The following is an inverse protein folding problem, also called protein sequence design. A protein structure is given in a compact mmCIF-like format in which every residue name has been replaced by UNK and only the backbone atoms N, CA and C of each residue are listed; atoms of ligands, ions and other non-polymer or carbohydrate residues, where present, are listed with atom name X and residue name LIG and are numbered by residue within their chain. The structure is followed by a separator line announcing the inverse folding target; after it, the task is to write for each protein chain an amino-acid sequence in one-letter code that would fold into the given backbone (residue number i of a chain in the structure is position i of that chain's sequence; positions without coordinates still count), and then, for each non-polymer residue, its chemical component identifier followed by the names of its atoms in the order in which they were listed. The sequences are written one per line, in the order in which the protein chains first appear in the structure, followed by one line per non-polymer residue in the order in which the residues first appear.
data_IF_831616914332
#
_entry.id   IF_831616914332
#
_cell.length_a   1.000
_cell.length_b   1.000
_cell.length_c   1.000
_cell.angle_alpha   90.00
_cell.angle_beta   90.00
_cell.angle_gamma   90.00
#
_symmetry.space_group_name_H-M   'P 1'
#
loop_
_entity.id
_entity.type
_entity.pdbx_description
1 polymer ?
#
# COMPACT_ATOMS: atom_id res chain seq x y z
N UNK A 1 -17.07 -21.72 -44.87
CA UNK A 1 -15.66 -22.34 -44.25
C UNK A 1 -14.61 -21.25 -44.39
N UNK A 2 -13.99 -20.48 -45.26
CA UNK A 2 -13.03 -19.70 -46.04
C UNK A 2 -12.86 -18.33 -44.75
N UNK A 3 -14.26 -17.79 -44.04
CA UNK A 3 -14.05 -16.86 -42.95
C UNK A 3 -14.36 -17.71 -41.68
N UNK A 4 -14.77 -18.67 -41.43
CA UNK A 4 -14.49 -19.44 -39.74
C UNK A 4 -12.67 -19.94 -40.17
N UNK A 5 -12.33 -20.15 -40.64
CA UNK A 5 -10.54 -20.55 -40.93
C UNK A 5 -9.23 -19.34 -40.78
N UNK A 6 -10.12 -18.38 -41.58
CA UNK A 6 -9.41 -16.84 -41.01
C UNK A 6 -9.56 -16.77 -39.42
N UNK A 7 -11.08 -16.56 -38.67
CA UNK A 7 -11.40 -16.26 -37.97
C UNK A 7 -10.81 -17.05 -36.56
N UNK A 8 -10.24 -18.25 -36.78
CA UNK A 8 -9.75 -19.17 -36.14
C UNK A 8 -8.10 -19.17 -36.13
N UNK A 9 -7.42 -18.80 -37.65
CA UNK A 9 -6.26 -18.81 -37.58
C UNK A 9 -5.39 -17.16 -36.74
N UNK A 10 -6.94 -16.05 -36.89
CA UNK A 10 -6.82 -14.64 -36.04
C UNK A 10 -6.89 -15.27 -34.68
N UNK A 11 -7.61 -15.80 -34.02
CA UNK A 11 -7.63 -15.92 -32.72
C UNK A 11 -6.40 -16.84 -32.16
N UNK A 12 -5.75 -17.50 -33.19
CA UNK A 12 -4.90 -18.47 -32.15
C UNK A 12 -3.52 -17.98 -32.92
N UNK A 13 -3.75 -16.61 -33.29
CA UNK A 13 -2.31 -15.84 -33.62
C UNK A 13 -2.33 -15.12 -32.77
N UNK A 14 -3.24 -14.37 -32.08
CA UNK A 14 -3.31 -13.92 -31.02
C UNK A 14 -3.07 -14.44 -29.66
N UNK A 15 -3.20 -15.38 -29.76
CA UNK A 15 -2.98 -16.56 -28.27
C UNK A 15 -1.47 -16.73 -29.14
N UNK A 16 -0.60 -17.13 -30.00
CA UNK A 16 0.94 -17.10 -30.47
C UNK A 16 1.40 -15.93 -29.43
N UNK A 17 1.01 -14.87 -30.36
CA UNK A 17 1.66 -13.58 -29.45
C UNK A 17 1.47 -13.80 -28.18
N UNK A 18 0.63 -13.51 -27.47
CA UNK A 18 0.53 -13.63 -25.85
C UNK A 18 1.66 -14.41 -25.47
N UNK A 19 1.62 -15.69 -25.92
CA UNK A 19 2.55 -16.65 -25.06
C UNK A 19 4.23 -16.29 -25.54
N UNK A 20 4.48 -15.72 -26.82
CA UNK A 20 5.64 -15.58 -26.80
C UNK A 20 6.11 -14.20 -26.03
N UNK A 21 5.07 -13.44 -25.67
CA UNK A 21 5.15 -12.28 -25.00
C UNK A 21 5.74 -12.38 -23.09
N UNK A 22 4.32 -13.56 -22.60
CA UNK A 22 4.89 -14.23 -21.53
C UNK A 22 6.23 -14.85 -21.38
N UNK A 23 6.49 -15.50 -22.74
CA UNK A 23 7.73 -15.99 -22.89
C UNK A 23 9.12 -14.99 -22.98
N UNK A 24 8.67 -13.98 -23.29
CA UNK A 24 9.58 -12.81 -23.18
C UNK A 24 10.31 -12.18 -21.90
N UNK A 25 8.91 -11.92 -21.27
CA UNK A 25 9.22 -11.42 -20.07
C UNK A 25 9.27 -12.40 -18.56
N UNK A 26 9.17 -13.68 -18.96
CA UNK A 26 9.38 -14.73 -17.91
C UNK A 26 10.44 -14.99 -17.82
N UNK A 27 11.08 -15.35 -19.26
CA UNK A 27 12.60 -16.16 -19.23
C UNK A 27 13.27 -15.24 -19.68
N UNK A 28 13.20 -14.20 -20.52
CA UNK A 28 14.93 -13.34 -21.12
C UNK A 28 14.91 -12.58 -20.16
N UNK A 29 13.82 -11.69 -19.58
CA UNK A 29 14.10 -10.91 -18.66
C UNK A 29 14.68 -10.80 -17.63
N UNK A 30 14.18 -11.83 -16.77
CA UNK A 30 14.55 -12.26 -16.02
C UNK A 30 16.43 -13.06 -15.55
N UNK A 31 16.49 -13.41 -16.86
CA UNK A 31 17.77 -13.86 -17.22
C UNK A 31 18.32 -12.77 -17.15
N UNK A 32 18.04 -11.71 -17.98
CA UNK A 32 18.87 -10.56 -18.43
C UNK A 32 19.02 -9.74 -16.76
N UNK A 33 17.97 -9.87 -15.83
CA UNK A 33 18.15 -9.21 -14.62
C UNK A 33 19.31 -9.65 -13.90
N UNK A 34 19.42 -11.27 -13.96
CA UNK A 34 20.73 -11.59 -13.90
C UNK A 34 22.14 -11.81 -13.90
N UNK A 35 21.77 -10.86 -15.28
CA UNK A 35 23.05 -10.58 -16.29
C UNK A 35 23.45 -9.34 -15.91
N UNK A 36 22.66 -8.05 -14.83
CA UNK A 36 22.93 -7.16 -14.60
C UNK A 36 22.42 -5.78 -15.71
N UNK A 37 21.52 -6.47 -16.95
CA UNK A 37 21.43 -5.55 -17.96
C UNK A 37 19.71 -4.92 -17.82
N UNK A 38 19.34 -3.83 -18.04
CA UNK A 38 18.01 -3.13 -17.21
C UNK A 38 17.12 -3.41 -18.47
N UNK A 39 15.98 -3.72 -18.16
CA UNK A 39 14.99 -3.43 -18.88
C UNK A 39 14.78 -2.11 -20.12
N UNK A 40 14.29 -2.63 -21.38
CA UNK A 40 14.41 -1.51 -22.88
C UNK A 40 12.59 -1.56 -23.26
N UNK A 41 12.24 -0.45 -22.82
CA UNK A 41 10.62 -0.58 -22.52
C UNK A 41 10.77 -0.01 -24.05
N UNK A 42 11.71 0.34 -25.02
CA UNK A 42 11.26 0.66 -26.41
C UNK A 42 10.78 -0.74 -26.78
N UNK A 43 11.14 -1.26 -26.48
CA UNK A 43 10.88 -2.91 -27.20
C UNK A 43 9.59 -3.37 -27.07
N UNK A 44 8.79 -2.97 -26.14
CA UNK A 44 7.72 -3.56 -25.49
C UNK A 44 6.72 -2.18 -26.29
N UNK A 45 6.71 -1.03 -26.28
CA UNK A 45 6.22 -0.09 -27.33
C UNK A 45 6.08 -0.67 -29.21
N UNK A 46 7.12 -1.14 -29.24
CA UNK A 46 7.39 -1.66 -30.65
C UNK A 46 6.73 -2.63 -30.64
N UNK A 47 6.39 -3.86 -30.01
CA UNK A 47 6.49 -5.13 -29.70
C UNK A 47 4.11 -5.12 -29.64
N UNK A 48 3.79 -4.19 -28.50
CA UNK A 48 2.82 -4.06 -28.34
C UNK A 48 1.84 -2.95 -29.98
N UNK A 49 2.93 -2.09 -30.46
CA UNK A 49 2.52 -1.56 -31.66
C UNK A 49 2.45 -2.40 -32.64
N UNK A 50 2.95 -3.68 -32.90
CA UNK A 50 2.87 -4.81 -33.57
C UNK A 50 1.90 -5.47 -33.61
N UNK A 51 1.51 -5.81 -32.61
CA UNK A 51 0.32 -6.76 -31.99
C UNK A 51 -1.55 -5.78 -32.50
N UNK A 52 -0.68 -4.33 -31.95
CA UNK A 52 -2.13 -3.46 -32.10
C UNK A 52 -2.85 -2.98 -33.36
N UNK A 53 -1.61 -3.24 -34.58
CA UNK A 53 -1.75 -3.27 -36.03
C UNK A 53 -2.30 -4.45 -36.77
N UNK A 54 -2.09 -5.87 -36.19
CA UNK A 54 -2.07 -7.22 -36.33
C UNK A 54 -3.64 -6.94 -36.17
N UNK A 55 -4.38 -7.08 -34.71
CA UNK A 55 -5.69 -6.78 -33.92
C UNK A 55 -6.71 -6.00 -35.10
N UNK A 56 -6.12 -4.62 -35.40
CA UNK A 56 -7.22 -3.80 -35.84
C UNK A 56 -6.85 -3.81 -37.63
N UNK A 57 -5.82 -4.72 -38.35
CA UNK A 57 -6.05 -5.60 -39.78
C UNK A 57 -7.20 -6.73 -39.76
N UNK A 58 -6.99 -7.49 -38.31
CA UNK A 58 -8.02 -8.21 -38.29
C UNK A 58 -9.48 -7.86 -38.06
N UNK A 59 -9.49 -6.56 -37.40
CA UNK A 59 -11.44 -6.43 -37.46
C UNK A 59 -11.26 -5.99 -38.78
N UNK A 60 -10.69 -4.99 -39.36
CA UNK A 60 -11.17 -4.68 -40.79
C UNK A 60 -11.39 -5.29 -41.80
N UNK A 61 -10.45 -6.74 -41.99
CA UNK A 61 -11.09 -8.26 -42.48
C UNK A 61 -12.08 -8.90 -42.09
N UNK A 62 -12.42 -8.72 -40.88
CA UNK A 62 -13.72 -9.24 -40.91
C UNK A 62 -15.08 -8.34 -40.51
N UNK A 63 -15.21 -7.14 -40.92
CA UNK A 63 -15.73 -6.36 -40.98
C UNK A 63 -16.21 -6.37 -42.30
N UNK A 64 -15.06 -6.26 -43.03
CA UNK A 64 -15.08 -6.06 -45.03
C UNK A 64 -15.74 -7.31 -45.06
N UNK A 65 -15.71 -8.49 -45.00
CA UNK A 65 -16.60 -9.45 -45.44
C UNK A 65 -17.54 -9.95 -44.77
N UNK A 66 -17.88 -9.41 -43.53
CA UNK A 66 -19.39 -9.27 -43.22
C UNK A 66 -20.26 -8.91 -43.66
N UNK A 67 -19.81 -7.32 -44.05
CA UNK A 67 -20.37 -6.63 -44.93
C UNK A 67 -20.47 -6.72 -46.85
N UNK A 68 -19.81 -7.38 -47.00
CA UNK A 68 -19.95 -8.39 -48.47
C UNK A 68 -20.97 -9.21 -48.59
N UNK A 69 -21.15 -9.51 -47.56
CA UNK A 69 -21.75 -11.14 -47.52
C UNK A 69 -23.39 -10.16 -46.98
N UNK A 70 -23.82 -9.49 -46.58
CA UNK A 70 -25.09 -8.67 -45.89
C UNK A 70 -25.23 -8.61 -47.38
N UNK A 71 -24.49 -7.41 -48.35
CA UNK A 71 -25.35 -6.93 -49.64
C UNK A 71 -25.82 -7.90 -50.32
N UNK A 72 -25.28 -9.89 -50.12
CA UNK A 72 -25.39 -10.28 -51.59
C UNK A 72 -26.85 -10.88 -50.87
N UNK A 73 -27.08 -10.73 -49.60
CA UNK A 73 -27.97 -11.59 -49.30
C UNK A 73 -29.60 -10.88 -49.29
N UNK A 74 -29.66 -8.88 -49.43
CA UNK A 74 -30.24 -8.48 -49.53
C UNK A 74 -30.26 -8.35 -50.70
N UNK A 75 -29.85 -8.73 -52.00
CA UNK A 75 -30.34 -8.65 -53.13
C UNK A 75 -30.69 -9.59 -54.13
N UNK A 76 -31.43 -10.86 -53.26
CA UNK A 76 -32.41 -11.97 -53.74
C UNK A 76 -33.64 -12.14 -52.87
N UNK A 77 -34.03 -11.25 -51.97
CA UNK A 77 -35.13 -11.50 -51.10
C UNK A 77 -36.26 -10.73 -51.83
N UNK A 78 -37.74 -11.10 -52.33
CA UNK A 78 -38.63 -10.30 -52.93
C UNK A 78 -39.48 -9.47 -50.90
N UNK A 79 -39.04 -8.40 -51.08
CA UNK A 79 -39.98 -7.08 -50.29
C UNK A 79 -41.29 -7.79 -49.88
N UNK A 80 -41.62 -8.58 -48.57
CA UNK A 80 -42.91 -8.32 -48.09
C UNK A 80 -42.82 -8.44 -46.75
N UNK A 81 -42.97 -7.30 -45.95
CA UNK A 81 -42.58 -6.65 -44.56
C UNK A 81 -44.13 -6.05 -44.05
N UNK A 82 -44.55 -6.69 -43.43
CA UNK A 82 -45.83 -6.95 -42.60
C UNK A 82 -45.11 -5.57 -41.09
N UNK A 83 -46.01 -4.59 -40.81
CA UNK A 83 -45.44 -3.63 -39.59
C UNK A 83 -45.47 -4.77 -37.91
N UNK A 84 -45.71 -5.82 -38.13
CA UNK A 84 -45.85 -6.28 -37.17
C UNK A 84 -44.77 -7.16 -36.33
N UNK A 85 -43.63 -7.37 -37.48
CA UNK A 85 -41.99 -8.26 -37.13
C UNK A 85 -41.04 -7.63 -36.88
N UNK A 86 -41.41 -6.29 -36.78
CA UNK A 86 -40.33 -5.22 -36.19
C UNK A 86 -39.81 -5.24 -34.44
N UNK A 87 -41.04 -5.18 -33.82
CA UNK A 87 -40.96 -4.96 -32.74
C UNK A 87 -40.81 -6.09 -31.52
N UNK A 88 -40.69 -7.49 -32.42
CA UNK A 88 -40.06 -8.78 -31.63
C UNK A 88 -38.73 -9.32 -31.68
N UNK A 89 -37.68 -8.49 -33.11
CA UNK A 89 -36.23 -8.73 -32.70
C UNK A 89 -35.42 -7.90 -32.27
N UNK A 90 -36.01 -6.89 -31.34
CA UNK A 90 -35.01 -6.24 -30.46
C UNK A 90 -34.88 -6.35 -29.29
N UNK A 91 -35.31 -7.55 -28.79
CA UNK A 91 -35.36 -8.62 -27.30
C UNK A 91 -34.39 -9.56 -27.37
N UNK A 92 -33.41 -9.84 -28.13
CA UNK A 92 -32.41 -11.14 -27.96
C UNK A 92 -31.22 -10.51 -28.63
N UNK A 93 -31.29 -8.99 -28.52
CA UNK A 93 -29.57 -8.84 -28.82
C UNK A 93 -28.99 -7.67 -27.19
N UNK A 94 -29.76 -7.74 -26.05
CA UNK A 94 -29.60 -7.24 -24.80
C UNK A 94 -29.40 -8.51 -23.70
N UNK A 95 -28.64 -9.58 -23.98
CA UNK A 95 -28.36 -10.62 -22.74
C UNK A 95 -27.24 -11.37 -23.30
N UNK A 96 -26.08 -10.52 -22.93
CA UNK A 96 -24.45 -11.09 -22.80
C UNK A 96 -23.58 -10.77 -22.06
N UNK A 97 -24.25 -9.68 -21.36
CA UNK A 97 -23.39 -9.08 -20.33
C UNK A 97 -23.93 -9.10 -19.02
N UNK A 98 -23.96 -10.18 -18.26
CA UNK A 98 -24.75 -10.81 -17.36
C UNK A 98 -23.94 -12.10 -16.71
N UNK A 99 -22.51 -11.55 -16.53
CA UNK A 99 -22.02 -13.04 -15.47
C UNK A 99 -21.09 -11.65 -14.68
N UNK A 100 -21.66 -10.85 -13.85
CA UNK A 100 -20.92 -10.29 -12.80
C UNK A 100 -20.09 -11.09 -11.81
N UNK A 101 -19.14 -11.00 -11.23
CA UNK A 101 -18.75 -11.39 -10.73
C UNK A 101 -19.56 -11.32 -9.40
N UNK A 102 -19.60 -12.75 -8.81
CA UNK A 102 -20.42 -12.28 -7.34
C UNK A 102 -19.11 -13.48 -6.75
N UNK A 103 -18.53 -12.63 -5.77
CA UNK A 103 -18.17 -13.07 -4.29
C UNK A 103 -16.31 -12.55 -4.57
N UNK A 104 -16.21 -11.13 -5.21
CA UNK A 104 -15.25 -10.86 -3.79
C UNK A 104 -15.91 -9.51 -3.34
N UNK A 105 -16.80 -9.70 -2.10
CA UNK A 105 -16.98 -8.95 -0.97
C UNK A 105 -15.44 -8.71 -0.32
N UNK A 106 -14.55 -7.63 -1.39
CA UNK A 106 -13.93 -6.68 -0.35
C UNK A 106 -14.63 -5.61 0.21
N UNK A 107 -15.02 -5.78 1.40
CA UNK A 107 -15.07 -4.43 2.09
C UNK A 107 -14.19 -3.23 1.61
N UNK A 108 -15.06 -2.40 0.83
CA UNK A 108 -14.51 -1.48 0.56
C UNK A 108 -14.64 -0.90 1.70
N UNK A 109 -14.30 -0.96 2.97
CA UNK A 109 -13.93 0.07 3.88
C UNK A 109 -13.86 1.58 2.88
N UNK A 110 -15.31 2.42 3.07
CA UNK A 110 -15.64 3.43 3.26
C UNK A 110 -13.98 4.55 3.77
N UNK A 111 -13.15 4.75 2.56
CA UNK A 111 -11.87 5.72 3.01
C UNK A 111 -12.67 7.03 3.35
N UNK A 112 -12.62 7.52 4.45
CA UNK A 112 -12.96 8.71 5.20
C UNK A 112 -11.48 9.01 5.87
N UNK A 113 -9.93 8.47 5.15
CA UNK A 113 -8.95 8.85 5.61
C UNK A 113 -8.65 9.83 4.76
N UNK A 114 -8.44 11.29 5.56
CA UNK A 114 -8.19 12.21 5.01
C UNK A 114 -6.58 12.30 4.61
N UNK A 115 -5.81 12.54 3.37
CA UNK A 115 -4.47 12.58 3.01
C UNK A 115 -3.51 13.12 3.93
N UNK A 116 -3.00 12.50 5.08
CA UNK A 116 -2.08 13.57 5.84
C UNK A 116 -0.82 13.34 5.41
N UNK A 117 -0.18 14.46 6.26
CA UNK A 117 1.05 14.44 5.79
C UNK A 117 2.33 14.16 6.70
N UNK A 118 2.85 13.10 6.64
CA UNK A 118 3.34 12.20 7.60
C UNK A 118 5.21 12.46 7.08
N UNK A 119 5.42 12.86 8.34
CA UNK A 119 6.76 13.24 8.52
C UNK A 119 7.52 11.70 9.64
N UNK A 120 8.75 11.11 8.46
CA UNK A 120 9.20 9.82 9.64
C UNK A 120 10.67 10.52 9.75
N UNK A 121 11.02 10.44 10.93
CA UNK A 121 12.38 11.37 11.74
C UNK A 121 13.12 8.94 11.93
N UNK A 122 14.06 9.03 10.71
CA UNK A 122 14.27 7.58 10.79
C UNK A 122 13.89 6.68 10.07
N UNK A 123 14.92 6.42 8.68
CA UNK A 123 13.92 5.32 7.78
C UNK A 123 14.84 4.29 7.95
N UNK A 124 14.55 3.40 8.99
CA UNK A 124 15.23 2.02 9.21
C UNK A 124 14.46 1.36 8.97
N UNK A 125 14.59 -0.27 9.46
CA UNK A 125 13.14 -1.26 9.17
C UNK A 125 12.36 -0.82 9.78
N UNK A 126 11.74 -0.24 10.67
CA UNK A 126 10.21 -0.02 11.11
C UNK A 126 9.96 1.32 10.48
N UNK A 127 10.54 2.80 10.50
CA UNK A 127 10.21 3.58 9.55
C UNK A 127 10.18 3.44 8.14
N UNK A 128 11.15 2.44 7.51
CA UNK A 128 10.47 2.30 6.36
C UNK A 128 9.53 1.08 6.20
N UNK A 129 9.02 -0.01 6.50
CA UNK A 129 8.24 -0.67 6.24
C UNK A 129 6.95 0.11 6.89
N UNK A 130 6.65 0.79 7.62
CA UNK A 130 5.43 1.69 8.33
C UNK A 130 5.15 2.93 7.38
N UNK A 131 6.36 3.56 6.46
CA UNK A 131 6.02 4.58 5.87
C UNK A 131 5.91 4.05 4.31
N UNK A 132 5.87 2.89 4.25
CA UNK A 132 5.71 2.16 2.71
C UNK A 132 4.33 2.15 2.79
N UNK A 133 3.92 1.50 3.45
CA UNK A 133 2.36 1.01 4.05
C UNK A 133 1.36 2.10 3.88
N UNK A 134 2.33 3.31 4.52
CA UNK A 134 1.33 4.55 4.17
C UNK A 134 1.18 5.31 3.35
N UNK A 135 2.51 5.37 2.51
CA UNK A 135 2.36 5.78 1.21
C UNK A 135 1.19 4.98 0.38
N UNK A 136 1.68 3.67 0.91
CA UNK A 136 0.80 2.89 -0.78
C UNK A 136 -1.21 3.27 0.10
N UNK A 137 -1.22 3.30 1.19
CA UNK A 137 -2.55 3.76 2.01
C UNK A 137 -3.14 5.43 1.21
N UNK A 138 -1.64 6.06 0.78
CA UNK A 138 -2.31 6.95 0.18
C UNK A 138 -2.19 8.94 0.83
N UNK A 139 -1.26 8.12 1.89
CA UNK A 139 -0.61 9.62 2.67
C UNK A 139 0.77 9.71 1.88
N UNK A 140 0.68 11.55 1.77
CA UNK A 140 2.12 11.87 1.38
C UNK A 140 3.26 11.68 3.02
N UNK A 141 4.11 11.04 2.13
CA UNK A 141 5.44 10.61 3.40
C UNK A 141 6.64 10.94 3.50
N UNK A 142 7.06 12.09 3.93
CA UNK A 142 8.24 12.64 3.74
C UNK A 142 9.50 11.54 5.06
N UNK A 143 10.19 10.29 4.24
CA UNK A 143 11.59 9.96 4.71
C UNK A 143 12.35 10.69 5.11
N UNK A 144 13.05 10.59 6.49
CA UNK A 144 14.60 11.03 6.90
C UNK A 144 15.45 10.16 6.78
N UNK A 145 16.79 10.81 7.03
CA UNK A 145 18.22 10.15 7.21
C UNK A 145 19.14 10.92 7.28
N UNK A 146 20.58 10.73 7.97
CA UNK A 146 21.25 11.66 7.66
C UNK A 146 21.85 11.92 6.27
N UNK A 147 21.37 10.87 5.55
CA UNK A 147 22.34 10.56 4.00
C UNK A 147 20.60 10.33 3.47
N UNK A 148 19.79 11.85 3.15
CA UNK A 148 18.90 10.91 2.37
C UNK A 148 18.71 10.78 0.83
N UNK A 149 20.31 10.91 0.05
CA UNK A 149 20.51 10.11 -0.88
C UNK A 149 20.55 8.81 -1.19
N UNK A 150 20.74 7.89 0.39
CA UNK A 150 21.00 6.73 0.55
C UNK A 150 19.32 6.02 0.50
N UNK A 151 18.27 6.78 0.85
CA UNK A 151 16.93 6.25 0.80
C UNK A 151 16.47 5.79 -0.91
N UNK A 152 17.35 6.65 -1.94
CA UNK A 152 16.36 6.20 -3.04
C UNK A 152 15.69 4.91 -3.46
N UNK A 153 16.26 3.93 -3.04
CA UNK A 153 15.16 2.19 -3.02
C UNK A 153 14.32 2.05 -2.24
N UNK A 154 14.36 2.55 -1.07
CA UNK A 154 12.80 2.83 -0.28
C UNK A 154 11.69 4.20 -1.27
N UNK A 155 12.12 5.04 -1.47
CA UNK A 155 11.45 5.88 -2.54
C UNK A 155 10.76 5.20 -3.30
N UNK A 156 11.48 4.28 -4.36
CA UNK A 156 11.15 3.78 -5.27
C UNK A 156 9.88 2.73 -4.56
N UNK A 157 10.21 1.82 -3.64
CA UNK A 157 9.03 1.09 -3.45
C UNK A 157 8.00 1.85 -2.66
N UNK A 158 8.22 2.78 -1.67
CA UNK A 158 7.03 3.63 -1.60
C UNK A 158 5.91 4.44 -2.69
N UNK A 159 6.35 4.36 -3.53
CA UNK A 159 5.71 5.57 -4.62
C UNK A 159 5.76 6.82 -5.01
N UNK A 160 4.80 7.40 -5.61
CA UNK A 160 4.72 8.82 -6.00
C UNK A 160 4.28 9.26 -4.59
N UNK A 161 3.93 8.67 -3.73
CA UNK A 161 3.21 9.62 -2.48
C UNK A 161 4.86 10.18 -1.62
N UNK A 162 5.82 9.50 -1.82
CA UNK A 162 6.66 9.44 -1.04
C UNK A 162 8.30 10.47 -1.36
N UNK A 163 8.60 10.60 -0.67
CA UNK A 163 9.59 11.43 -1.05
C UNK A 163 10.92 11.76 0.52
N UNK A 164 12.26 12.16 0.17
CA UNK A 164 13.49 12.09 0.84
C UNK A 164 13.90 13.15 1.28
N UNK A 165 14.26 13.55 2.57
CA UNK A 165 15.22 14.47 3.37
C UNK A 165 15.82 14.52 4.32
N UNK A 166 16.07 15.68 4.80
CA UNK A 166 16.50 15.57 6.37
C UNK A 166 15.61 15.25 7.52
N UNK A 167 15.92 15.58 8.76
CA UNK A 167 15.27 14.94 9.94
C UNK A 167 14.24 16.50 10.24
N UNK A 168 14.90 17.56 10.32
CA UNK A 168 14.41 19.08 10.23
C UNK A 168 13.39 18.81 8.55
N UNK A 169 13.36 18.58 7.90
CA UNK A 169 12.24 18.83 6.90
C UNK A 169 10.96 17.61 6.79
N UNK A 170 11.14 16.85 7.31
CA UNK A 170 10.34 15.52 7.91
C UNK A 170 9.72 16.43 9.18
N UNK A 171 10.04 17.18 10.06
CA UNK A 171 9.43 17.63 11.49
C UNK A 171 8.63 18.45 10.70
N UNK A 172 9.61 19.38 10.04
CA UNK A 172 8.85 20.62 9.29
C UNK A 172 6.99 20.32 8.23
N UNK A 173 7.12 19.02 7.37
CA UNK A 173 6.59 18.57 6.76
C UNK A 173 5.46 17.80 7.25
N UNK A 174 5.49 17.18 8.18
CA UNK A 174 4.54 16.12 8.88
C UNK A 174 3.54 16.96 9.48
N UNK A 175 2.11 16.94 9.04
CA UNK A 175 0.88 17.33 10.15
C UNK A 175 1.06 16.00 11.53
N UNK A 176 1.75 14.89 11.16
CA UNK A 176 1.67 13.76 11.84
C UNK A 176 3.30 13.48 11.99
N UNK A 177 4.21 13.68 13.04
CA UNK A 177 5.30 12.97 12.83
C UNK A 177 5.59 11.46 13.33
N UNK A 178 6.24 10.94 13.16
CA UNK A 178 7.15 9.23 13.38
C UNK A 178 8.23 9.07 13.33
N UNK A 179 8.38 9.21 14.89
CA UNK A 179 9.77 8.78 15.09
C UNK A 179 10.59 7.01 15.76
N UNK A 180 11.10 7.06 14.54
CA UNK A 180 11.86 6.02 14.70
C UNK A 180 13.28 5.59 14.51
N UNK A 181 13.72 6.21 15.50
CA UNK A 181 15.42 6.58 15.42
C UNK A 181 15.75 5.13 16.68
N UNK A 182 16.66 5.02 16.99
CA UNK A 182 17.11 3.74 18.31
C UNK A 182 17.29 5.04 19.62
N UNK A 183 16.98 4.47 20.48
CA UNK A 183 16.39 5.63 21.37
C UNK A 183 17.19 6.33 22.25
N UNK A 184 18.56 5.97 21.95
CA UNK A 184 19.72 7.37 22.63
C UNK A 184 19.25 8.67 21.87
N UNK A 185 18.70 8.16 20.73
CA UNK A 185 19.02 9.79 19.76
C UNK A 185 17.77 9.90 19.87
N UNK A 186 16.97 9.84 20.70
CA UNK A 186 15.31 10.77 21.56
C UNK A 186 15.53 11.74 21.37
N UNK A 187 16.22 12.49 22.87
CA UNK A 187 16.87 13.35 23.30
C UNK A 187 17.36 14.67 22.44
N UNK A 188 18.37 14.34 21.26
CA UNK A 188 19.23 15.14 20.96
C UNK A 188 17.69 15.53 19.67
N UNK A 189 16.55 14.08 19.27
CA UNK A 189 15.88 14.80 18.36
C UNK A 189 14.64 15.84 18.95
N UNK A 190 14.50 15.44 20.14
CA UNK A 190 14.23 16.84 20.63
C UNK A 190 14.00 18.16 21.09
N UNK A 191 15.80 18.11 21.38
CA UNK A 191 16.94 19.36 21.10
C UNK A 191 16.45 19.70 19.98
N UNK A 192 17.06 18.92 18.95
CA UNK A 192 17.04 19.55 16.94
C UNK A 192 15.67 20.12 16.61
N UNK A 193 14.62 19.37 17.40
CA UNK A 193 13.30 19.79 16.13
C UNK A 193 12.26 19.90 16.95
N UNK A 194 12.21 19.56 18.47
CA UNK A 194 10.86 19.17 19.02
C UNK A 194 10.37 21.20 18.41
N UNK A 195 10.79 22.10 18.71
CA UNK A 195 10.21 23.62 18.19
C UNK A 195 9.50 23.53 16.46
N UNK A 196 9.92 22.23 15.76
CA UNK A 196 9.15 22.45 14.60
C UNK A 196 7.94 21.69 14.86
N UNK A 197 7.60 20.71 15.70
CA UNK A 197 7.05 19.25 16.04
C UNK A 197 5.61 20.26 17.22
N UNK A 198 5.98 21.33 17.44
CA UNK A 198 4.86 22.05 18.70
C UNK A 198 3.53 21.84 18.38
N UNK A 199 2.28 21.65 19.39
CA UNK A 199 1.10 21.01 19.07
C UNK A 199 0.97 20.01 17.90
N UNK A 200 1.97 19.37 17.31
CA UNK A 200 1.84 18.21 16.16
C UNK A 200 1.63 16.84 17.11
N UNK A 201 1.07 15.90 16.46
CA UNK A 201 0.96 14.42 16.57
C UNK A 201 2.12 13.63 16.54
N UNK A 202 2.99 13.35 17.54
CA UNK A 202 3.84 12.75 17.31
C UNK A 202 4.17 11.35 18.00
N UNK A 203 4.52 10.29 16.78
CA UNK A 203 3.99 8.73 17.00
C UNK A 203 5.73 8.20 17.75
N UNK A 204 5.65 7.57 18.76
CA UNK A 204 7.10 7.24 19.01
C UNK A 204 6.89 5.89 19.17
N UNK A 205 7.50 4.90 18.58
CA UNK A 205 7.95 3.30 18.42
C UNK A 205 8.71 3.13 19.35
N UNK A 206 9.93 4.08 19.68
CA UNK A 206 11.43 3.60 20.45
C UNK A 206 11.28 2.39 21.54
N UNK A 207 12.39 1.89 21.34
CA UNK A 207 12.56 0.61 22.78
C UNK A 207 13.61 1.15 23.24
N UNK A 208 13.70 1.24 24.58
CA UNK A 208 15.35 1.48 25.36
C UNK A 208 15.59 -0.20 24.98
N UNK A 209 17.43 0.08 24.44
CA UNK A 209 17.93 -1.13 25.05
C UNK A 209 19.03 -0.51 25.58
N UNK A 210 19.38 -1.14 26.72
CA UNK A 210 20.79 -1.21 27.63
C UNK A 210 21.69 -1.48 26.75
N UNK A 211 22.01 -2.67 25.79
CA UNK A 211 22.91 -3.19 25.15
C UNK A 211 23.44 -1.97 23.63
N UNK A 212 22.79 -1.16 23.51
CA UNK A 212 22.16 -0.05 22.51
C UNK A 212 22.53 1.20 22.68
N UNK A 213 22.05 2.13 23.67
CA UNK A 213 21.53 3.06 24.47
C UNK A 213 22.49 3.28 25.97
N UNK A 214 22.53 2.39 26.85
CA UNK A 214 23.17 2.71 27.71
C UNK A 214 22.54 2.80 28.96
N UNK A 215 23.16 3.21 30.12
CA UNK A 215 22.38 3.72 31.26
C UNK A 215 21.22 4.81 31.54
N UNK A 216 20.71 5.62 29.77
CA UNK A 216 20.23 6.30 30.08
C UNK A 216 18.13 4.93 29.63
N UNK A 217 18.80 4.06 28.79
CA UNK A 217 17.71 2.77 28.30
C UNK A 217 17.17 2.26 30.06
N UNK A 218 18.09 2.21 30.78
CA UNK A 218 17.69 1.28 32.27
C UNK A 218 16.57 2.62 33.27
N UNK A 219 16.66 3.43 32.66
CA UNK A 219 16.58 4.60 33.42
C UNK A 219 14.83 4.54 33.07
N UNK A 220 14.56 4.95 31.41
CA UNK A 220 13.62 4.88 30.45
C UNK A 220 12.91 3.61 30.74
N UNK A 221 13.34 2.75 31.08
CA UNK A 221 12.82 1.26 31.12
C UNK A 221 12.56 1.05 32.99
N UNK A 222 12.99 1.75 33.46
CA UNK A 222 12.34 1.77 35.00
C UNK A 222 11.20 2.87 35.09
N UNK A 223 11.50 3.74 34.30
CA UNK A 223 10.14 5.09 34.46
C UNK A 223 9.00 4.54 33.92
N UNK A 224 9.06 3.60 32.26
CA UNK A 224 7.95 3.60 31.49
C UNK A 224 8.19 4.07 30.10
N UNK A 225 8.08 3.59 28.91
CA UNK A 225 8.63 4.52 27.94
C UNK A 225 8.01 5.65 27.32
N UNK A 226 6.52 5.56 27.93
CA UNK A 226 6.01 6.80 27.50
C UNK A 226 6.21 7.89 28.16
N UNK A 227 5.85 7.67 29.33
CA UNK A 227 6.76 8.79 31.11
C UNK A 227 7.88 9.48 30.50
N UNK A 228 9.00 8.69 30.08
CA UNK A 228 10.27 9.03 29.45
C UNK A 228 10.50 10.00 28.33
N UNK A 229 9.35 9.12 27.12
CA UNK A 229 9.65 10.21 25.98
C UNK A 229 9.21 11.12 26.07
N UNK A 230 7.77 11.47 26.92
CA UNK A 230 7.65 12.74 26.86
C UNK A 230 8.63 13.94 27.20
N UNK A 231 9.48 13.54 28.52
CA UNK A 231 10.47 14.29 28.69
C UNK A 231 11.40 15.15 27.69
N UNK A 232 11.44 14.21 27.01
CA UNK A 232 12.09 14.26 25.70
C UNK A 232 11.39 15.37 24.47
N UNK A 233 10.08 15.16 24.42
CA UNK A 233 9.39 16.01 23.48
C UNK A 233 8.47 17.12 23.70
N UNK A 234 8.97 17.72 24.41
CA UNK A 234 8.18 19.03 25.20
C UNK A 234 6.97 19.80 24.48
N UNK A 235 5.52 19.91 24.51
CA UNK A 235 5.09 20.56 23.78
C UNK A 235 4.23 19.43 22.46
N UNK A 236 4.68 18.43 22.34
CA UNK A 236 3.79 17.66 21.19
C UNK A 236 2.72 16.76 22.01
N UNK A 237 2.09 16.28 20.83
CA UNK A 237 0.60 15.45 21.42
C UNK A 237 1.22 14.08 21.33
N UNK A 238 1.96 13.62 22.28
CA UNK A 238 2.88 12.50 22.09
C UNK A 238 2.18 11.26 22.23
N UNK A 239 2.11 9.94 21.18
CA UNK A 239 1.19 8.87 21.34
C UNK A 239 2.35 8.00 21.07
N UNK A 240 2.52 6.83 22.21
CA UNK A 240 3.21 5.94 22.14
C UNK A 240 2.32 4.48 20.77
N UNK A 241 2.62 4.10 20.12
CA UNK A 241 2.10 3.26 19.14
C UNK A 241 3.95 2.21 18.20
N UNK A 242 3.06 1.38 17.78
CA UNK A 242 4.42 0.23 16.42
C UNK A 242 5.51 0.21 17.45
N UNK A 243 5.85 0.33 18.59
CA UNK A 243 6.74 -0.24 19.21
C UNK A 243 7.11 -1.77 19.70
N UNK A 244 5.55 -2.57 19.81
CA UNK A 244 5.41 -3.88 20.05
C UNK A 244 4.68 -4.74 18.66
N UNK A 245 5.24 -4.19 17.44
CA UNK A 245 5.32 -4.90 16.62
C UNK A 245 6.60 -4.37 15.46
N UNK A 246 6.92 -5.46 14.78
CA UNK A 246 8.21 -6.21 14.12
C UNK A 246 7.90 -5.36 12.36
N UNK A 247 8.72 -4.83 12.10
CA UNK A 247 8.90 -4.80 10.71
C UNK A 247 8.67 -5.98 9.44
N UNK A 248 8.94 -7.58 9.74
CA UNK A 248 8.28 -8.18 9.16
C UNK A 248 7.15 -8.29 9.23
N UNK A 249 6.16 -8.60 10.51
CA UNK A 249 4.38 -8.69 10.73
C UNK A 249 4.21 -7.34 9.52
N UNK A 250 4.68 -6.07 9.24
CA UNK A 250 4.36 -4.91 8.91
C UNK A 250 4.43 -5.17 7.23
N UNK A 251 5.91 -6.02 7.06
CA UNK A 251 5.24 -6.38 6.05
C UNK A 251 4.87 -7.15 5.32
N UNK A 252 4.85 -8.73 6.34
CA UNK A 252 3.81 -9.88 5.70
C UNK A 252 2.37 -10.29 6.39
N UNK A 253 2.09 -9.31 7.32
CA UNK A 253 0.65 -9.47 8.17
C UNK A 253 -0.28 -8.49 8.12
N UNK A 254 0.00 -7.47 7.23
CA UNK A 254 -0.56 -6.39 6.60
C UNK A 254 -1.69 -6.77 6.36
N UNK A 255 -3.17 -6.29 6.57
CA UNK A 255 -4.55 -7.37 5.58
C UNK A 255 -4.47 -8.56 5.86
N UNK A 256 -3.92 -8.95 6.46
CA UNK A 256 -4.33 -10.52 6.69
C UNK A 256 -5.61 -10.79 6.81
N UNK A 257 -6.19 -12.07 6.17
CA UNK A 257 -7.48 -12.42 6.26
C UNK A 257 -7.67 -13.16 7.64
N UNK A 258 -8.82 -13.02 8.35
CA UNK A 258 -9.00 -13.45 9.67
C UNK A 258 -9.39 -11.75 10.76
N UNK A 259 -8.49 -12.21 12.24
CA UNK A 259 -8.91 -11.08 12.81
C UNK A 259 -7.53 -10.98 13.03
N UNK A 260 -7.28 -9.25 12.79
CA UNK A 260 -6.35 -8.27 12.66
C UNK A 260 -5.35 -8.48 13.88
N UNK A 261 -3.74 -8.43 13.55
CA UNK A 261 -3.00 -8.60 14.75
C UNK A 261 -2.60 -6.93 15.35
N UNK A 262 -2.97 -6.60 16.73
CA UNK A 262 -3.52 -5.77 17.49
C UNK A 262 -1.96 -5.12 17.55
N UNK A 263 -2.31 -3.63 17.18
CA UNK A 263 -1.30 -2.62 17.87
C UNK A 263 -1.47 -1.87 19.19
N UNK A 264 -0.65 -1.99 20.18
CA UNK A 264 -1.33 -1.50 21.46
C UNK A 264 -1.00 0.21 21.13
N UNK A 265 -1.84 1.06 21.69
CA UNK A 265 -1.47 2.50 21.32
C UNK A 265 -2.06 3.53 22.77
N UNK A 266 -0.70 4.17 23.18
CA UNK A 266 -0.94 4.94 24.56
C UNK A 266 -0.77 6.51 24.13
N UNK A 267 -1.53 6.86 25.12
CA UNK A 267 -1.63 8.71 24.57
C UNK A 267 -2.49 9.64 25.71
N UNK A 268 -2.00 10.80 26.31
CA UNK A 268 -3.05 11.38 26.81
C UNK A 268 -3.84 12.39 26.12
N UNK A 269 -3.54 12.58 24.83
CA UNK A 269 -4.69 13.38 23.63
C UNK A 269 -5.21 12.71 23.19
N UNK A 270 -6.58 12.62 23.36
CA UNK A 270 -7.47 11.70 22.58
C UNK A 270 -7.73 12.16 21.35
N UNK A 271 -7.31 13.20 20.58
CA UNK A 271 -7.23 13.76 19.12
C UNK A 271 -6.51 13.15 18.39
N UNK A 272 -5.14 12.89 18.98
CA UNK A 272 -3.78 12.47 18.90
C UNK A 272 -4.04 10.83 18.95
N UNK A 273 -4.27 10.58 20.04
CA UNK A 273 -5.00 8.74 19.81
C UNK A 273 -5.93 8.33 18.81
N UNK A 274 -6.72 9.16 18.19
CA UNK A 274 -7.38 8.81 16.89
C UNK A 274 -6.92 8.79 16.21
N UNK A 275 -5.80 9.56 15.60
CA UNK A 275 -5.17 9.58 14.64
C UNK A 275 -4.07 8.86 14.40
N UNK A 276 -3.43 8.44 15.80
CA UNK A 276 -2.73 7.42 15.25
C UNK A 276 -3.43 5.79 14.97
N UNK A 277 -4.81 5.45 15.95
CA UNK A 277 -5.59 4.62 15.28
C UNK A 277 -5.99 4.21 14.18
N UNK A 278 -5.98 5.83 13.48
CA UNK A 278 -6.42 5.56 11.95
C UNK A 278 -5.36 5.10 11.37
N UNK A 279 -4.39 5.73 11.78
CA UNK A 279 -2.86 5.55 10.87
C UNK A 279 -2.23 3.75 11.11
N UNK A 280 -2.66 2.95 11.93
CA UNK A 280 -2.97 1.93 12.15
C UNK A 280 -3.77 1.02 11.69
N UNK A 281 -4.94 1.36 11.57
CA UNK A 281 -6.04 0.95 10.48
C UNK A 281 -6.13 1.01 9.29
N UNK A 282 -4.89 2.16 8.61
CA UNK A 282 -4.63 2.43 7.19
C UNK A 282 -4.11 1.51 6.29
N UNK A 283 -2.88 0.98 7.74
CA UNK A 283 -1.62 0.02 6.97
C UNK A 283 -2.11 -1.33 7.66
N UNK A 284 -3.56 -1.81 7.73
CA UNK A 284 -4.42 -3.05 7.63
C UNK A 284 -3.74 -4.15 9.11
N UNK A 285 -3.57 -3.50 10.08
CA UNK A 285 -3.30 -3.25 11.71
C UNK A 285 -4.90 -3.06 12.42
N UNK A 286 -5.10 -3.85 13.70
CA UNK A 286 -6.31 -3.30 14.18
C UNK A 286 -5.62 -2.50 15.63
N UNK A 287 -6.12 -1.33 16.02
CA UNK A 287 -6.09 -0.27 16.94
C UNK A 287 -6.38 -0.87 18.35
N UNK A 288 -5.51 -1.08 19.60
CA UNK A 288 -5.72 -1.33 20.87
C UNK A 288 -5.74 -0.25 21.57
N UNK A 289 -6.33 0.66 21.82
CA UNK A 289 -5.97 1.74 22.68
C UNK A 289 -5.94 1.36 24.46
N UNK A 290 -4.49 1.40 25.09
CA UNK A 290 -4.77 0.79 26.05
C UNK A 290 -4.93 2.50 27.48
N UNK A 291 -4.93 3.32 27.17
CA UNK A 291 -4.60 3.97 27.84
C UNK A 291 -3.71 5.32 27.77
N UNK A 292 -3.69 6.17 28.93
CA UNK A 292 -2.35 7.12 28.97
C UNK A 292 -1.13 7.09 28.94
N UNK A 293 0.10 7.99 28.85
CA UNK A 293 1.11 7.57 28.62
C UNK A 293 2.03 6.63 29.61
N UNK A 294 1.54 7.08 30.78
CA UNK A 294 1.58 6.32 31.93
C UNK A 294 1.78 4.74 32.04
N UNK A 295 0.51 4.48 31.29
CA UNK A 295 0.31 2.71 30.84
C UNK A 295 1.37 1.97 29.56
N UNK A 296 1.87 3.31 29.14
CA UNK A 296 2.84 2.85 27.59
C UNK A 296 3.65 1.58 28.35
N UNK A 297 4.33 1.55 29.47
CA UNK A 297 4.99 0.72 29.85
C UNK A 297 4.61 -0.91 29.68
N UNK A 298 3.09 -1.12 29.88
CA UNK A 298 2.49 -2.47 29.72
C UNK A 298 2.73 -3.20 28.11
N UNK A 299 2.79 -2.71 27.45
CA UNK A 299 3.64 -2.86 26.30
C UNK A 299 5.02 -2.86 25.60
N UNK A 300 6.22 -2.29 26.77
CA UNK A 300 7.06 -2.21 26.57
C UNK A 300 8.12 -3.38 25.85
N UNK A 301 9.13 -3.40 25.60
CA UNK A 301 10.33 -4.30 25.20
C UNK A 301 10.06 -5.13 26.54
N UNK A 302 9.96 -7.22 26.45
CA UNK A 302 9.97 -7.65 27.11
C UNK A 302 8.74 -7.88 28.57
N UNK A 303 7.92 -7.00 28.10
CA UNK A 303 6.45 -7.66 28.35
C UNK A 303 5.38 -9.07 27.83
N UNK A 304 4.81 -9.41 27.96
CA UNK A 304 4.28 -10.29 27.48
C UNK A 304 3.61 -10.11 26.25
N UNK A 305 3.29 -9.13 25.54
CA UNK A 305 2.62 -8.58 24.57
C UNK A 305 3.54 -8.24 23.31
N UNK A 306 5.01 -8.11 23.83
CA UNK A 306 5.92 -7.00 22.74
C UNK A 306 6.55 -8.44 21.53
N UNK A 307 6.24 -7.76 20.68
CA UNK A 307 6.21 -8.40 19.24
C UNK A 307 5.74 -10.09 19.30
N UNK A 308 4.72 -10.40 19.25
CA UNK A 308 4.05 -11.74 19.26
C UNK A 308 3.12 -12.32 18.28
N UNK A 309 2.49 -11.13 17.69
CA UNK A 309 1.35 -11.34 16.45
C UNK A 309 0.31 -11.35 16.78
N UNK A 310 -0.18 -10.78 18.48
CA UNK A 310 -1.41 -10.84 19.31
C UNK A 310 -2.71 -10.56 18.13
N UNK A 311 -3.42 -10.98 17.86
CA UNK A 311 -5.11 -10.61 17.72
C UNK A 311 -5.46 -9.78 18.47
N UNK A 312 -6.02 -8.57 17.85
CA UNK A 312 -6.87 -7.01 18.81
C UNK A 312 -7.60 -8.43 19.93
N UNK A 313 -8.19 -8.67 20.09
CA UNK A 313 -8.86 -9.66 21.50
C UNK A 313 -8.01 -10.18 21.77
N UNK A 314 -6.71 -10.96 22.08
CA UNK A 314 -5.90 -11.65 21.83
C UNK A 314 -4.63 -10.50 23.32
N UNK A 315 -4.67 -9.48 22.40
CA UNK A 315 -4.02 -7.98 23.16
C UNK A 315 -5.02 -7.74 24.08
N UNK A 316 -6.24 -7.49 24.04
CA UNK A 316 -6.89 -6.69 25.02
C UNK A 316 -7.22 -8.01 26.11
N UNK A 317 -7.36 -9.01 25.94
CA UNK A 317 -7.15 -10.01 26.99
C UNK A 317 -6.09 -10.32 27.45
N UNK A 318 -4.77 -9.92 26.87
CA UNK A 318 -3.10 -10.30 27.90
C UNK A 318 -3.06 -8.53 28.61
N UNK A 319 -3.53 -7.02 28.08
CA UNK A 319 -3.74 -5.81 28.64
C UNK A 319 -4.84 -5.33 30.09
N UNK A 320 -5.63 -7.22 30.14
CA UNK A 320 -6.90 -6.40 30.58
C UNK A 320 -7.82 -5.57 30.68
N UNK A 321 -7.94 -5.10 29.19
CA UNK A 321 -8.80 -4.50 28.84
C UNK A 321 -10.27 -4.68 28.52
#
# INVERSE_FOLDING_TARGET
MKTLRFFLTWVFGFFVLLSFDLFMEGIVFEWLEWNGTTRNDWFFALWWGAVAVWFLYGIAMLSKKWSSKRMKRESTAPLNLSRRDFNKRLLIAGSCLGIGPALLTHRSFAQTSQDLKIGIIGSGRIGGAIGIRWAEAGHQVLFSSRHPDQLTDLIKQAGENASAGFPAEAAAFGDVVFIAVPYHALPQVGQDYAHLMQNKVVIDCGNPRADRDGPMADEAIAKGTGVASAEYLPGVRLVRAFNAISWIEVGEEAFRDGDLIGVPIAGDDAAGVAIASQLVTDIGFDPVVVGGLDRAKEFDRGTEVYVKGLTAAELRTALKL
#
